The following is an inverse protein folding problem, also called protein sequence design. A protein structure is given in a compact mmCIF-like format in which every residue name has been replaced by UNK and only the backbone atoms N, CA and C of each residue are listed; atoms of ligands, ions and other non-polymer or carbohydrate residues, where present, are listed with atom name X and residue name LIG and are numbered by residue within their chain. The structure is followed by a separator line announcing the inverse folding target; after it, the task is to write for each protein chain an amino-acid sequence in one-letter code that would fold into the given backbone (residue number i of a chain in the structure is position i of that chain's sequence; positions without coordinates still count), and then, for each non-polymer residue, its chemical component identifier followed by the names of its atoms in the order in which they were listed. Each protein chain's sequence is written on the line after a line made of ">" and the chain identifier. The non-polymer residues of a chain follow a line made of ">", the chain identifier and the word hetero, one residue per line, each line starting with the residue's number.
data_IF_252473056595
#
_entry.id   IF_252473056595
#
_cell.length_a   1.000
_cell.length_b   1.000
_cell.length_c   1.000
_cell.angle_alpha   90.00
_cell.angle_beta   90.00
_cell.angle_gamma   90.00
#
_symmetry.space_group_name_H-M   'P 1'
#
loop_
_entity.id
_entity.type
_entity.pdbx_description
1 polymer ?
#
# COMPACT_ATOMS: atom_id res chain seq x y z
N UNK A 1 14.11 -0.63 -0.31
CA UNK A 1 13.33 0.11 0.09
C UNK A 1 12.61 -1.15 -0.84
N UNK A 2 11.62 -2.00 -0.74
CA UNK A 2 11.06 -3.09 -1.25
C UNK A 2 9.43 -2.79 -1.49
N UNK A 3 9.10 -1.16 -1.31
CA UNK A 3 8.36 -0.84 -1.45
C UNK A 3 8.27 0.61 -2.02
N UNK A 4 6.85 1.10 -2.52
CA UNK A 4 6.99 2.24 -2.93
C UNK A 4 5.22 3.17 -2.80
N UNK A 5 5.11 4.48 -3.14
CA UNK A 5 4.25 5.26 -2.79
C UNK A 5 3.79 5.55 -4.12
N UNK A 6 2.11 5.15 -4.48
CA UNK A 6 1.98 5.09 -5.98
C UNK A 6 1.64 6.72 -6.24
N UNK A 7 1.81 6.92 -7.16
CA UNK A 7 1.86 8.12 -7.69
C UNK A 7 0.79 8.23 -8.55
N UNK A 8 -0.02 9.76 -8.49
CA UNK A 8 -1.60 9.91 -8.70
C UNK A 8 -1.75 8.96 -9.93
N UNK A 9 -0.99 9.27 -10.92
CA UNK A 9 -0.99 8.25 -11.94
C UNK A 9 -1.08 6.59 -12.21
N UNK A 10 -0.78 6.05 -11.07
CA UNK A 10 -0.70 4.91 -11.03
C UNK A 10 -1.56 4.68 -10.08
N UNK A 11 -2.10 5.82 -9.08
CA UNK A 11 -3.23 5.04 -8.40
C UNK A 11 -4.42 5.04 -9.19
N UNK A 12 -4.44 3.21 -9.04
CA UNK A 12 -5.61 2.66 -9.61
C UNK A 12 -7.02 2.78 -8.77
N UNK A 13 -7.92 3.36 -9.32
CA UNK A 13 -9.58 3.04 -8.91
C UNK A 13 -10.18 1.84 -8.67
N UNK A 14 -10.90 1.11 -7.82
CA UNK A 14 -11.84 0.17 -8.51
C UNK A 14 -12.89 0.11 -7.42
N UNK A 15 -14.31 0.49 -7.77
CA UNK A 15 -15.25 0.84 -6.72
C UNK A 15 -14.75 1.69 -5.96
N UNK A 16 -15.08 1.79 -4.82
CA UNK A 16 -14.39 2.95 -3.35
C UNK A 16 -13.54 2.52 -3.14
N UNK A 17 -12.67 1.92 -4.00
CA UNK A 17 -11.02 1.44 -3.12
C UNK A 17 -10.01 2.10 -4.31
N UNK A 18 -9.16 2.49 -3.55
CA UNK A 18 -7.70 3.52 -4.00
C UNK A 18 -6.41 2.53 -3.73
N UNK A 19 -5.80 2.44 -4.82
CA UNK A 19 -4.66 1.37 -4.26
C UNK A 19 -3.36 2.62 -4.23
N UNK A 20 -2.82 2.90 -3.31
CA UNK A 20 -2.19 3.73 -2.38
C UNK A 20 -0.41 3.74 -2.56
N UNK A 21 -0.07 2.28 -2.31
CA UNK A 21 1.47 2.04 -2.28
C UNK A 21 1.74 0.53 -3.44
N UNK A 22 2.47 0.08 -3.31
CA UNK A 22 2.95 -1.22 -4.26
C UNK A 22 4.36 -2.02 -3.25
N UNK A 23 4.50 -2.91 -3.09
CA UNK A 23 5.52 -3.67 -3.05
C UNK A 23 5.70 -4.53 -3.57
N UNK A 24 7.24 -5.47 -3.78
CA UNK A 24 7.72 -6.41 -4.28
C UNK A 24 7.96 -7.83 -3.58
N UNK A 25 7.37 -7.87 -2.51
CA UNK A 25 6.92 -9.14 -1.54
C UNK A 25 5.98 -8.64 -0.59
N UNK A 26 5.86 -10.22 -0.28
CA UNK A 26 4.30 -10.01 0.33
C UNK A 26 4.40 -9.86 1.67
N UNK A 27 6.08 -10.09 2.56
CA UNK A 27 6.27 -9.63 3.68
C UNK A 27 6.51 -8.25 4.07
N UNK A 28 6.57 -7.43 3.29
CA UNK A 28 6.86 -6.28 3.00
C UNK A 28 5.33 -5.37 2.44
N UNK A 29 4.36 -6.31 2.04
CA UNK A 29 2.92 -5.34 1.84
C UNK A 29 1.91 -6.01 3.31
N UNK A 30 2.46 -6.93 3.80
CA UNK A 30 1.96 -7.13 4.64
C UNK A 30 2.29 -6.10 5.92
N UNK A 31 3.77 -5.74 6.39
CA UNK A 31 4.22 -4.50 7.02
C UNK A 31 3.46 -3.08 6.76
N UNK A 32 3.67 -3.17 5.09
CA UNK A 32 2.90 -1.80 5.01
C UNK A 32 1.31 -1.58 5.25
N UNK A 33 1.19 -2.71 4.97
CA UNK A 33 -0.41 -2.97 5.42
C UNK A 33 -0.66 -3.08 6.71
N UNK A 34 -0.01 -3.69 7.81
CA UNK A 34 -0.49 -4.01 8.92
C UNK A 34 -0.32 -2.26 9.80
N UNK A 35 0.68 -1.67 9.07
CA UNK A 35 1.04 -0.32 9.76
C UNK A 35 -0.01 0.68 9.25
N UNK A 36 -0.97 0.72 8.43
CA UNK A 36 -1.62 1.70 8.06
C UNK A 36 -3.33 1.30 8.84
N UNK A 37 -3.07 -0.15 9.19
CA UNK A 37 -4.56 -0.79 10.34
C UNK A 37 -4.58 -0.35 11.46
N UNK A 38 -2.96 -0.30 11.92
CA UNK A 38 -2.64 0.17 13.52
C UNK A 38 -2.81 1.82 13.71
N UNK A 39 -2.88 2.95 12.23
CA UNK A 39 -2.95 3.69 12.41
C UNK A 39 -4.79 3.98 11.91
N UNK A 40 -5.21 3.16 11.87
CA UNK A 40 -7.21 3.15 11.85
C UNK A 40 -7.36 3.17 10.41
N UNK A 41 -6.24 2.83 9.36
CA UNK A 41 -6.75 2.83 7.89
C UNK A 41 -6.98 1.38 7.46
N UNK A 42 -8.45 1.54 6.79
CA UNK A 42 -8.24 -0.26 6.61
C UNK A 42 -7.86 -0.39 5.10
N UNK A 43 -7.01 -1.17 5.36
CA UNK A 43 -5.84 -1.78 4.07
C UNK A 43 -5.86 -3.00 3.76
N UNK A 44 -6.15 -3.38 2.59
CA UNK A 44 -6.10 -4.41 1.95
C UNK A 44 -5.02 -4.71 0.49
N UNK A 45 -4.69 -5.94 0.66
CA UNK A 45 -4.42 -6.27 -0.82
C UNK A 45 -4.93 -7.72 -1.18
N UNK A 46 -5.52 -7.79 -2.23
CA UNK A 46 -6.21 -9.05 -2.50
C UNK A 46 -4.70 -10.33 -2.29
N UNK A 47 -5.07 -11.51 -2.07
CA UNK A 47 -4.49 -12.93 -1.97
C UNK A 47 -4.12 -13.10 -3.07
N UNK A 48 -2.44 -13.25 -3.12
CA UNK A 48 -2.12 -13.31 -4.65
C UNK A 48 -2.13 -14.09 -5.13
N UNK A 49 -2.75 -15.06 -6.33
CA UNK A 49 -2.50 -16.03 -6.75
C UNK A 49 -1.84 -16.01 -8.01
N UNK A 50 -0.68 -15.75 -7.90
CA UNK A 50 0.39 -15.82 -8.89
C UNK A 50 0.21 -17.20 -9.90
N UNK A 51 -0.39 -17.08 -11.24
CA UNK A 51 -0.35 -18.09 -12.39
C UNK A 51 0.73 -17.30 -13.53
N UNK A 52 1.14 -15.62 -13.27
CA UNK A 52 2.07 -15.68 -14.22
C UNK A 52 3.01 -14.30 -13.50
N UNK A 53 4.08 -14.77 -12.93
CA UNK A 53 5.16 -14.03 -12.93
C UNK A 53 5.29 -13.28 -11.30
N UNK A 54 6.72 -12.22 -10.59
CA UNK A 54 5.92 -11.54 -9.89
C UNK A 54 5.40 -10.05 -10.26
N UNK A 55 4.27 -10.30 -9.71
CA UNK A 55 3.77 -8.88 -9.79
C UNK A 55 3.26 -8.25 -8.49
N UNK A 56 3.55 -6.98 -8.80
CA UNK A 56 3.95 -5.96 -7.55
C UNK A 56 2.72 -6.21 -6.70
N UNK A 57 2.70 -6.54 -5.34
CA UNK A 57 1.68 -6.35 -4.89
C UNK A 57 0.71 -5.10 -4.48
N UNK A 58 -0.13 -4.91 -4.59
CA UNK A 58 -0.86 -3.62 -4.80
C UNK A 58 -1.75 -3.42 -3.23
N UNK A 59 -1.42 -2.28 -2.22
CA UNK A 59 -2.01 -1.96 -0.67
C UNK A 59 -3.23 -1.13 -1.47
N UNK A 60 -4.49 -1.75 -0.98
CA UNK A 60 -5.94 -0.47 -1.02
C UNK A 60 -6.04 -0.39 -0.45
N UNK A 61 -6.92 0.45 -0.06
CA UNK A 61 -7.42 1.35 0.73
C UNK A 61 -9.01 1.92 0.13
N UNK A 62 -9.35 2.38 1.52
CA UNK A 62 -11.15 2.99 0.74
C UNK A 62 -10.94 4.55 0.21
N UNK A 63 -11.44 4.97 -1.01
CA UNK A 63 -11.05 6.10 -1.39
C UNK A 63 -11.40 7.08 -0.51
N UNK A 64 -12.31 7.13 0.61
CA UNK A 64 -12.15 8.23 1.78
C UNK A 64 -10.86 8.19 2.62
N UNK A 65 -10.05 7.56 2.99
CA UNK A 65 -9.06 6.90 4.00
C UNK A 65 -8.23 7.44 3.06
N UNK A 66 -7.88 7.67 1.00
CA UNK A 66 -6.79 8.14 0.32
C UNK A 66 -5.74 9.16 1.21
N UNK A 67 -6.34 9.86 1.54
CA UNK A 67 -5.39 11.36 1.82
C UNK A 67 -4.95 10.72 2.95
N UNK A 68 -5.55 10.37 4.40
CA UNK A 68 -4.64 9.67 5.36
C UNK A 68 -4.36 8.60 5.52
N UNK A 69 -4.47 8.13 4.09
CA UNK A 69 -3.17 6.58 3.65
C UNK A 69 -1.55 7.16 3.77
N UNK A 70 -2.05 7.99 2.55
CA UNK A 70 -0.67 8.87 1.61
C UNK A 70 -0.02 9.42 2.44
N UNK A 71 -0.75 10.25 3.61
CA UNK A 71 0.33 10.96 5.04
C UNK A 71 1.08 9.95 5.70
N UNK A 72 0.24 8.97 6.34
CA UNK A 72 0.70 8.11 7.00
C UNK A 72 2.01 7.27 6.38
N UNK A 73 1.72 6.81 4.87
CA UNK A 73 2.83 6.25 4.08
C UNK A 73 4.21 6.89 3.83
N UNK A 74 4.08 8.59 3.88
CA UNK A 74 5.17 9.38 3.94
C UNK A 74 6.06 9.54 5.27
N UNK A 75 5.60 9.21 6.26
CA UNK A 75 5.79 8.82 7.66
C UNK A 75 6.25 7.87 7.56
N UNK A 76 5.91 6.57 7.79
CA UNK A 76 6.15 5.46 7.34
C UNK A 76 7.83 5.54 6.43
N UNK A 77 7.67 6.37 5.81
CA UNK A 77 8.91 6.43 4.09
C UNK A 77 10.13 6.79 4.82
N UNK A 78 9.57 8.12 5.56
CA UNK A 78 10.78 8.78 6.58
C UNK A 78 11.12 7.98 7.58
N UNK A 79 10.26 6.83 8.88
CA UNK A 79 10.90 6.30 9.58
C UNK A 79 11.73 5.25 8.69
N UNK A 80 11.29 4.56 7.90
CA UNK A 80 12.30 3.67 7.08
C UNK A 80 13.21 3.76 6.65
N UNK A 81 13.76 5.44 5.87
CA UNK A 81 14.80 6.24 5.85
C UNK A 81 16.20 6.22 6.41
N UNK A 82 15.83 6.46 8.04
CA UNK A 82 16.12 7.00 9.62
C UNK A 82 16.86 5.50 9.91
N UNK A 83 16.06 4.67 9.99
CA UNK A 83 16.23 3.38 10.43
C UNK A 83 17.84 2.57 9.49
#
# INVERSE_FOLDING_TARGET
>A
MNWYILSERERQRSGQFVAVAAAYDDLTATLVRDYLRENGVGAAFPPVTYLYGPLLTRIWVHADDEETALRLLDELRAEWRGA
#
